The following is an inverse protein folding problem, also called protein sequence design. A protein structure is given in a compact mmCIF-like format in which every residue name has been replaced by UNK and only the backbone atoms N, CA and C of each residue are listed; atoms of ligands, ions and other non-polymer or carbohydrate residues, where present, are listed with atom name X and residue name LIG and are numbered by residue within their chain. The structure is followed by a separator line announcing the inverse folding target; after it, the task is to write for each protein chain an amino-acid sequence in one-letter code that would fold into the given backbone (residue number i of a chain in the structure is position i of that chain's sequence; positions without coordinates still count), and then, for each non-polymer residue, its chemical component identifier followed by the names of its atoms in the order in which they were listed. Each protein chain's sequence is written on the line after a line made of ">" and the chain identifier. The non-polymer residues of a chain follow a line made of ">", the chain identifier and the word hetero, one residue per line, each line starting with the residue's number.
data_IF_318490663688
#
_entry.id   IF_318490663688
#
_cell.length_a   1.000
_cell.length_b   1.000
_cell.length_c   1.000
_cell.angle_alpha   90.00
_cell.angle_beta   90.00
_cell.angle_gamma   90.00
#
_symmetry.space_group_name_H-M   'P 1'
#
loop_
_entity.id
_entity.type
_entity.pdbx_description
1 polymer ?
#
# COMPACT_ATOMS: atom_id res chain seq x y z
N UNK A 1 -23.19 -16.91 47.57
CA UNK A 1 -22.21 -15.84 48.30
C UNK A 1 -22.47 -14.14 48.49
N UNK A 2 -23.00 -13.88 47.18
CA UNK A 2 -23.33 -12.44 46.69
C UNK A 2 -24.70 -12.38 48.08
N UNK A 3 -25.25 -12.92 47.85
CA UNK A 3 -26.67 -12.88 49.11
C UNK A 3 -25.90 -12.82 50.53
N UNK A 4 -24.95 -13.41 50.99
CA UNK A 4 -23.95 -13.39 52.25
C UNK A 4 -22.97 -12.67 51.93
N UNK A 5 -23.07 -11.07 51.67
CA UNK A 5 -21.95 -10.05 51.51
C UNK A 5 -20.61 -10.29 51.49
N UNK A 6 -20.32 -11.92 51.06
CA UNK A 6 -18.59 -12.57 50.95
C UNK A 6 -18.21 -12.14 49.62
N UNK A 7 -19.17 -12.09 48.74
CA UNK A 7 -18.51 -11.29 47.48
C UNK A 7 -19.55 -10.45 46.54
N UNK A 8 -18.57 -9.94 46.54
CA UNK A 8 -19.41 -8.57 45.17
C UNK A 8 -19.13 -8.60 43.92
N UNK A 9 -20.19 -9.08 42.87
CA UNK A 9 -19.96 -8.30 41.73
C UNK A 9 -19.51 -6.98 41.30
N UNK A 10 -18.28 -6.72 40.76
CA UNK A 10 -18.04 -5.93 39.79
C UNK A 10 -17.90 -5.76 38.99
N UNK A 11 -18.93 -4.29 37.97
CA UNK A 11 -18.70 -4.63 36.27
C UNK A 11 -17.60 -4.02 35.90
N UNK A 12 -16.54 -4.25 35.39
CA UNK A 12 -15.23 -3.94 35.48
C UNK A 12 -15.25 -3.32 33.27
N UNK A 13 -15.15 -2.27 33.10
CA UNK A 13 -15.03 -2.74 31.88
C UNK A 13 -13.53 -2.59 31.42
N UNK A 14 -13.37 -3.45 30.30
CA UNK A 14 -12.35 -4.13 29.59
C UNK A 14 -11.91 -3.95 28.42
N UNK A 15 -11.08 -3.26 27.64
CA UNK A 15 -10.99 -2.93 26.20
C UNK A 15 -10.18 -4.66 25.60
N UNK A 16 -11.23 -5.17 24.56
CA UNK A 16 -10.58 -5.83 23.86
C UNK A 16 -9.26 -6.18 23.11
N UNK A 17 -8.85 -5.10 22.66
CA UNK A 17 -7.26 -4.37 22.17
C UNK A 17 -6.64 -4.72 23.05
N UNK A 18 -5.69 -5.89 23.89
CA UNK A 18 -4.92 -5.56 24.68
C UNK A 18 -3.85 -5.43 23.95
N UNK A 19 -2.61 -3.99 24.75
CA UNK A 19 -1.70 -3.30 24.06
C UNK A 19 -0.21 -4.30 24.67
N UNK A 20 0.55 -5.10 23.99
CA UNK A 20 1.51 -5.82 24.57
C UNK A 20 2.63 -4.55 25.02
N UNK A 21 2.96 -4.74 25.71
CA UNK A 21 4.45 -3.82 26.24
C UNK A 21 5.54 -4.02 25.17
N UNK A 22 6.04 -2.79 24.88
CA UNK A 22 6.96 -2.81 23.66
C UNK A 22 7.82 -1.77 23.82
N UNK A 23 9.53 -2.57 23.47
CA UNK A 23 10.28 -1.40 23.52
C UNK A 23 10.41 -0.13 22.87
N UNK A 24 10.91 0.80 23.80
CA UNK A 24 10.57 1.93 22.97
C UNK A 24 11.49 1.94 21.83
N UNK A 25 10.82 2.96 21.49
CA UNK A 25 11.58 2.84 19.75
C UNK A 25 13.08 3.78 19.85
N UNK A 26 13.87 3.86 18.88
CA UNK A 26 15.06 4.39 19.24
C UNK A 26 15.23 5.48 18.44
N UNK A 27 15.83 7.13 18.77
CA UNK A 27 15.50 7.92 18.45
C UNK A 27 16.19 8.07 17.37
N UNK A 28 16.01 8.53 16.08
CA UNK A 28 16.84 8.08 14.59
C UNK A 28 17.56 9.76 13.89
N UNK A 29 18.68 9.76 13.95
CA UNK A 29 19.26 10.81 13.62
C UNK A 29 18.73 11.61 12.39
N UNK A 30 17.61 12.51 12.57
CA UNK A 30 17.27 13.20 11.11
C UNK A 30 18.46 13.56 10.35
N UNK A 31 17.67 13.66 9.05
CA UNK A 31 18.82 14.13 7.66
C UNK A 31 18.30 15.60 8.15
N UNK A 32 18.50 16.57 7.11
CA UNK A 32 18.18 17.66 7.02
C UNK A 32 17.17 18.25 6.04
N UNK A 33 17.28 17.44 5.01
CA UNK A 33 15.60 17.64 4.25
C UNK A 33 15.12 16.46 5.40
N UNK A 34 14.93 15.86 5.97
CA UNK A 34 13.85 15.79 6.88
C UNK A 34 13.50 16.88 7.81
N UNK A 35 14.63 17.55 8.46
CA UNK A 35 14.55 18.86 9.42
C UNK A 35 13.45 19.39 8.88
N UNK A 36 14.48 20.16 7.52
CA UNK A 36 13.61 21.61 6.61
C UNK A 36 11.83 21.05 6.87
N UNK A 37 11.59 20.00 6.25
CA UNK A 37 10.10 19.18 5.87
C UNK A 37 9.44 19.59 7.39
N UNK A 38 9.81 18.79 8.47
CA UNK A 38 9.46 19.38 9.75
C UNK A 38 9.26 20.74 9.82
N UNK A 39 10.20 21.38 9.96
CA UNK A 39 9.95 22.94 10.29
C UNK A 39 9.33 23.53 9.54
N UNK A 40 9.46 23.92 8.04
CA UNK A 40 8.32 23.97 7.36
C UNK A 40 6.99 23.78 7.79
N UNK A 41 6.52 22.98 8.09
CA UNK A 41 5.31 22.01 8.37
C UNK A 41 4.63 22.68 9.98
N UNK A 42 5.85 22.95 10.51
CA UNK A 42 5.41 23.18 12.32
C UNK A 42 5.45 24.98 12.03
N UNK A 43 6.14 25.57 11.09
CA UNK A 43 5.98 26.69 10.92
C UNK A 43 4.54 27.41 10.52
N UNK A 44 3.77 26.41 10.70
CA UNK A 44 2.12 26.58 9.85
C UNK A 44 1.12 25.80 10.88
N UNK A 45 1.81 25.80 12.47
CA UNK A 45 0.92 25.33 13.15
C UNK A 45 -0.67 26.13 13.19
N UNK A 46 -1.71 25.66 13.44
CA UNK A 46 -2.71 26.81 13.60
C UNK A 46 -3.31 27.44 12.49
N UNK A 47 -2.82 27.14 10.84
CA UNK A 47 -3.49 27.32 9.95
C UNK A 47 -3.72 26.41 9.19
N UNK A 48 -4.72 26.24 8.54
CA UNK A 48 -4.93 25.67 7.10
C UNK A 48 -3.92 25.79 6.13
N UNK A 49 -3.01 24.54 6.05
CA UNK A 49 -2.00 24.68 5.01
C UNK A 49 -1.98 23.42 4.69
N UNK A 50 -2.34 23.15 3.58
CA UNK A 50 -2.15 21.98 2.64
C UNK A 50 -0.25 21.69 1.80
N UNK A 51 -0.21 20.58 2.63
CA UNK A 51 1.60 20.58 1.75
C UNK A 51 1.31 18.92 1.20
N UNK A 52 1.97 18.82 -0.07
CA UNK A 52 2.62 17.94 -0.66
C UNK A 52 4.07 17.14 -0.21
N UNK A 53 3.96 16.34 0.36
CA UNK A 53 5.25 15.46 0.79
C UNK A 53 5.64 14.67 -0.61
N UNK A 54 6.95 15.19 -1.36
CA UNK A 54 6.99 14.52 -2.03
C UNK A 54 8.42 13.37 -1.84
N UNK A 55 8.39 12.77 -1.24
CA UNK A 55 9.58 12.08 -1.27
C UNK A 55 10.00 10.74 -1.28
N UNK A 56 11.23 10.56 -2.18
CA UNK A 56 11.31 8.97 -2.54
C UNK A 56 11.22 8.07 -1.63
N UNK A 57 11.03 6.96 -2.21
CA UNK A 57 10.94 5.24 -1.56
C UNK A 57 12.11 5.31 -0.48
N UNK A 58 12.09 5.33 0.69
CA UNK A 58 13.66 5.15 1.55
C UNK A 58 14.04 6.05 2.05
N UNK A 59 12.90 7.74 1.93
CA UNK A 59 13.52 8.69 2.09
C UNK A 59 13.38 9.10 3.98
N UNK A 60 12.50 8.18 4.24
CA UNK A 60 12.40 8.73 5.47
C UNK A 60 11.35 9.33 6.00
N UNK A 61 10.08 9.24 5.33
CA UNK A 61 8.45 10.33 5.48
C UNK A 61 7.78 9.36 6.67
N UNK A 62 7.94 8.35 7.16
CA UNK A 62 7.46 7.78 8.51
C UNK A 62 7.77 8.38 9.46
N UNK A 63 9.26 8.62 9.39
CA UNK A 63 9.90 9.86 10.46
C UNK A 63 9.82 10.82 10.36
N UNK A 64 9.31 11.77 9.57
CA UNK A 64 9.14 12.67 9.36
C UNK A 64 7.54 13.04 10.03
N UNK A 65 6.87 12.27 10.20
CA UNK A 65 5.14 11.52 10.35
C UNK A 65 5.77 11.22 11.93
N UNK A 66 6.11 10.72 12.53
CA UNK A 66 6.58 10.71 13.55
C UNK A 66 6.70 12.21 14.49
N UNK A 67 8.02 12.27 13.80
CA UNK A 67 8.38 13.68 14.61
C UNK A 67 6.97 15.37 14.40
N UNK A 68 6.19 15.27 13.98
CA UNK A 68 5.50 16.29 13.37
C UNK A 68 4.14 15.94 14.25
N UNK A 69 3.85 14.34 14.93
CA UNK A 69 2.76 13.88 15.28
C UNK A 69 3.27 14.48 17.13
N UNK A 70 5.02 13.84 17.05
CA UNK A 70 5.12 14.58 18.63
C UNK A 70 4.95 15.61 19.04
N UNK A 71 5.06 16.63 17.96
CA UNK A 71 5.37 17.81 17.93
C UNK A 71 4.02 18.72 18.86
N UNK A 72 2.68 18.00 17.63
CA UNK A 72 1.31 18.32 17.97
C UNK A 72 0.68 17.64 19.39
N UNK A 73 1.31 16.66 19.49
CA UNK A 73 1.07 15.85 20.73
C UNK A 73 1.11 16.48 22.31
N UNK A 74 3.05 17.08 22.29
CA UNK A 74 3.06 17.86 22.90
C UNK A 74 2.69 19.44 23.70
N UNK A 75 1.96 19.66 22.28
CA UNK A 75 0.95 21.28 22.46
C UNK A 75 -0.22 20.46 22.78
N UNK A 76 -0.69 19.20 23.27
CA UNK A 76 -2.13 19.06 24.22
C UNK A 76 -3.35 18.67 22.96
N UNK A 77 -3.07 18.88 21.63
CA UNK A 77 -3.42 18.42 20.57
C UNK A 77 -3.42 17.00 19.75
N UNK A 78 -4.41 16.91 19.33
CA UNK A 78 -4.77 15.40 18.26
C UNK A 78 -4.06 14.88 16.92
N UNK A 79 -4.16 13.74 16.57
CA UNK A 79 -3.65 13.82 15.46
C UNK A 79 -3.88 12.67 14.08
N UNK A 80 -4.83 12.84 13.36
CA UNK A 80 -5.13 11.96 12.56
C UNK A 80 -3.74 11.37 11.29
N UNK A 81 -3.55 10.24 11.33
CA UNK A 81 -3.09 9.45 10.61
C UNK A 81 -3.95 8.67 9.73
N UNK A 82 -3.98 8.93 8.23
CA UNK A 82 -4.48 8.05 7.47
C UNK A 82 -3.35 6.96 6.05
N UNK A 83 -3.26 5.81 6.36
CA UNK A 83 -2.74 4.91 5.59
C UNK A 83 -3.86 3.64 4.88
N UNK A 84 -3.19 3.46 3.67
CA UNK A 84 -3.66 2.25 2.82
C UNK A 84 -4.04 1.33 3.58
N UNK A 85 -4.85 0.35 3.85
CA UNK A 85 -5.43 -0.99 4.07
C UNK A 85 -4.36 -1.68 4.55
N UNK A 86 -3.84 -2.00 3.26
CA UNK A 86 -2.94 -2.83 2.75
C UNK A 86 -1.47 -2.38 3.67
N UNK A 87 -1.09 -1.22 3.56
CA UNK A 87 -0.12 -0.77 4.19
C UNK A 87 0.03 -0.70 5.78
N UNK A 88 -1.29 -0.96 6.34
CA UNK A 88 -1.68 -0.90 7.88
C UNK A 88 -1.30 -2.35 8.66
N UNK A 89 0.07 -2.61 8.27
CA UNK A 89 0.49 -3.98 8.82
C UNK A 89 0.97 -4.00 10.06
N UNK A 90 0.99 -5.41 10.95
CA UNK A 90 1.23 -5.29 11.91
C UNK A 90 2.96 -4.85 12.55
N UNK A 91 4.05 -4.54 11.73
CA UNK A 91 4.76 -3.91 11.73
C UNK A 91 4.83 -2.21 11.69
N UNK A 92 4.14 -1.98 11.15
CA UNK A 92 3.87 -0.25 11.05
C UNK A 92 3.56 0.07 12.38
N UNK A 93 1.92 -0.83 12.82
CA UNK A 93 1.47 -0.29 13.89
C UNK A 93 2.25 -0.68 15.06
N UNK A 94 3.03 -1.38 15.54
CA UNK A 94 4.05 -1.63 16.45
C UNK A 94 4.96 -0.75 16.24
N UNK A 95 5.42 -0.02 15.05
CA UNK A 95 6.42 1.61 14.99
C UNK A 95 5.77 2.26 15.59
N UNK A 96 4.69 2.85 15.39
CA UNK A 96 3.85 3.60 16.06
C UNK A 96 3.58 3.90 17.43
N UNK A 97 3.13 1.87 18.17
CA UNK A 97 2.99 1.71 19.46
C UNK A 97 4.24 1.73 20.20
N UNK A 98 5.51 1.46 19.71
CA UNK A 98 6.99 1.81 20.58
C UNK A 98 7.11 3.25 20.53
N UNK A 99 6.48 4.24 20.06
CA UNK A 99 6.91 5.84 20.08
C UNK A 99 5.95 6.42 21.08
N UNK A 100 4.83 6.54 20.72
CA UNK A 100 3.70 6.57 21.41
C UNK A 100 3.17 6.20 22.01
N UNK A 101 2.68 4.55 22.66
CA UNK A 101 2.59 3.86 23.65
C UNK A 101 1.43 3.46 23.78
N UNK A 102 0.28 3.71 24.80
CA UNK A 102 -1.17 3.90 24.34
C UNK A 102 -1.60 5.22 24.19
N UNK A 103 -1.52 5.93 23.55
CA UNK A 103 -1.87 7.16 22.86
C UNK A 103 -2.21 7.19 21.57
N UNK A 104 -2.28 5.71 21.05
CA UNK A 104 -3.24 5.54 19.91
C UNK A 104 -4.04 4.53 19.83
N UNK A 105 -5.04 5.23 18.97
CA UNK A 105 -6.40 4.21 19.02
C UNK A 105 -6.28 3.53 17.13
N UNK A 106 -6.05 2.41 16.77
CA UNK A 106 -6.35 2.12 15.79
C UNK A 106 -7.91 1.77 14.39
N UNK A 107 -8.13 2.11 13.84
CA UNK A 107 -8.64 2.14 12.79
C UNK A 107 -9.27 1.74 11.47
N UNK A 108 -9.34 0.28 11.15
CA UNK A 108 -9.68 -0.42 10.17
C UNK A 108 -10.46 -1.40 10.16
N UNK A 109 -10.88 -2.37 8.27
CA UNK A 109 -11.89 -2.81 8.37
C UNK A 109 -11.82 -4.36 9.12
N UNK A 110 -10.22 -5.05 9.34
CA UNK A 110 -10.57 -6.09 10.07
C UNK A 110 -10.79 -5.97 11.42
N UNK A 111 -10.75 -4.90 12.19
CA UNK A 111 -11.67 -5.25 13.67
C UNK A 111 -13.25 -5.89 13.52
N UNK A 112 -13.39 -6.63 14.57
CA UNK A 112 -14.38 -6.66 14.56
C UNK A 112 -15.42 -5.42 15.19
N UNK A 113 -16.79 -5.25 15.24
CA UNK A 113 -17.48 -4.60 15.61
C UNK A 113 -17.54 -3.99 17.51
N UNK A 114 -17.15 -5.18 18.12
CA UNK A 114 -16.48 -4.59 19.51
C UNK A 114 -15.49 -3.84 19.52
N UNK A 115 -14.15 -4.59 18.92
CA UNK A 115 -13.13 -3.70 18.99
C UNK A 115 -13.00 -2.55 17.81
N UNK A 116 -13.76 -2.07 17.15
CA UNK A 116 -14.06 -0.80 16.63
C UNK A 116 -15.14 0.22 17.64
N UNK A 117 -15.93 -0.35 18.47
CA UNK A 117 -16.68 0.51 19.40
C UNK A 117 -15.42 0.60 20.58
N UNK A 118 -14.95 -0.50 20.93
CA UNK A 118 -13.66 0.06 21.67
C UNK A 118 -12.79 1.05 21.72
N UNK A 119 -11.88 0.99 20.60
CA UNK A 119 -11.36 2.37 20.07
C UNK A 119 -12.06 3.91 19.67
N UNK A 120 -13.05 3.85 19.12
CA UNK A 120 -13.96 4.88 19.26
C UNK A 120 -14.30 5.48 20.44
N UNK A 121 -14.40 4.67 21.32
CA UNK A 121 -15.03 4.97 23.07
C UNK A 121 -13.44 5.74 23.50
N UNK A 122 -12.55 5.04 23.42
CA UNK A 122 -10.97 5.68 23.63
C UNK A 122 -10.76 6.97 23.05
N UNK A 123 -11.55 7.13 21.92
CA UNK A 123 -11.12 8.55 21.72
C UNK A 123 -12.12 9.49 21.52
N UNK A 124 -13.64 8.87 21.98
CA UNK A 124 -14.37 10.13 22.57
C UNK A 124 -14.14 10.45 23.95
N UNK A 125 -13.23 9.66 24.86
CA UNK A 125 -13.13 9.86 25.92
C UNK A 125 -12.07 10.57 25.92
N UNK A 126 -11.41 10.93 24.98
CA UNK A 126 -10.34 11.76 24.76
C UNK A 126 -8.74 10.64 25.97
N UNK A 127 -8.92 9.68 25.80
CA UNK A 127 -7.99 8.42 26.42
C UNK A 127 -6.72 8.02 25.49
N UNK A 128 -6.68 8.40 24.02
CA UNK A 128 -6.18 8.91 23.13
C UNK A 128 -5.91 10.38 22.11
N UNK A 129 -5.03 10.76 22.12
CA UNK A 129 -4.25 11.53 20.96
C UNK A 129 -4.41 11.41 19.95
N UNK A 130 -4.08 9.96 18.87
CA UNK A 130 -3.70 9.89 17.64
C UNK A 130 -4.54 8.39 17.25
N UNK A 131 -4.86 8.98 16.14
CA UNK A 131 -5.64 8.07 15.22
C UNK A 131 -4.92 7.48 14.50
N UNK A 132 -4.70 5.95 13.86
CA UNK A 132 -3.99 5.86 12.67
C UNK A 132 -5.03 4.38 11.93
N UNK A 133 -5.17 5.02 10.96
CA UNK A 133 -6.38 4.19 10.22
C UNK A 133 -6.95 4.07 8.79
N UNK A 134 -7.08 2.97 8.06
CA UNK A 134 -7.83 3.22 6.72
C UNK A 134 -8.66 4.66 6.96
N UNK A 135 -8.91 4.41 5.32
CA UNK A 135 -9.83 5.79 4.96
C UNK A 135 -11.34 5.87 5.76
N UNK A 136 -11.71 5.54 6.74
CA UNK A 136 -12.79 6.31 7.19
C UNK A 136 -12.41 6.04 9.00
N UNK A 137 -11.27 6.24 8.90
CA UNK A 137 -10.37 6.90 10.11
C UNK A 137 -10.90 8.57 10.25
N UNK A 138 -10.74 8.65 9.09
CA UNK A 138 -10.90 10.49 8.74
C UNK A 138 -12.07 10.86 9.22
N UNK A 139 -12.97 9.91 10.31
CA UNK A 139 -14.37 10.51 10.87
C UNK A 139 -14.05 10.22 12.77
N UNK A 140 -13.09 9.81 13.17
CA UNK A 140 -12.48 9.76 14.54
C UNK A 140 -13.07 11.23 15.20
N UNK A 141 -13.98 11.09 16.25
CA UNK A 141 -14.49 12.59 16.89
C UNK A 141 -13.35 13.20 17.55
N UNK A 142 -12.03 13.65 16.69
CA UNK A 142 -11.58 14.30 17.55
C UNK A 142 -11.80 15.78 17.72
N UNK A 143 -11.66 16.72 18.95
CA UNK A 143 -12.56 18.04 18.83
C UNK A 143 -11.28 18.86 18.97
N UNK A 144 -9.98 18.47 19.24
CA UNK A 144 -8.98 19.50 18.81
C UNK A 144 -7.73 19.23 18.41
N UNK A 145 -8.22 18.96 17.01
CA UNK A 145 -7.21 18.36 15.79
C UNK A 145 -6.57 19.62 15.57
N UNK A 146 -5.35 18.75 15.68
CA UNK A 146 -3.69 19.92 15.09
C UNK A 146 -3.23 19.21 13.80
N UNK A 147 -3.51 18.04 13.45
CA UNK A 147 -2.62 17.54 12.42
C UNK A 147 -3.86 16.57 11.81
N UNK A 148 -2.94 16.72 9.85
CA UNK A 148 -3.75 15.80 9.49
C UNK A 148 -2.81 14.82 8.38
N UNK A 149 -2.17 13.40 8.33
CA UNK A 149 -1.40 12.65 7.93
C UNK A 149 -1.99 11.66 6.75
N UNK A 150 -1.52 11.63 6.11
CA UNK A 150 -2.12 10.86 4.34
C UNK A 150 -1.39 10.96 3.82
N UNK A 151 -1.23 9.19 4.62
CA UNK A 151 0.33 8.73 3.42
C UNK A 151 -0.06 7.88 2.34
N UNK A 152 0.60 7.72 1.61
CA UNK A 152 0.38 6.99 -0.27
C UNK A 152 -0.77 7.73 -0.71
N UNK A 153 -0.50 8.95 -0.64
CA UNK A 153 -1.84 9.34 -0.72
C UNK A 153 -2.63 9.42 -2.61
N UNK A 154 -1.81 8.89 -3.27
CA UNK A 154 -1.92 8.43 -4.88
C UNK A 154 -2.70 7.25 -4.56
N UNK A 155 -3.24 6.40 -3.42
CA UNK A 155 -3.97 5.18 -3.42
C UNK A 155 -5.28 5.65 -3.32
N UNK A 156 -5.78 4.72 -4.47
CA UNK A 156 -7.62 4.35 -5.17
C UNK A 156 -7.99 4.07 -3.30
N UNK A 157 -7.61 3.52 -2.60
CA UNK A 157 -8.64 2.86 -2.16
C UNK A 157 -9.15 3.78 -1.24
N UNK A 158 -8.47 5.34 -0.45
CA UNK A 158 -8.97 6.59 -0.05
C UNK A 158 -10.60 6.92 -1.00
N UNK A 159 -11.09 6.30 -2.13
CA UNK A 159 -12.39 6.95 -2.97
C UNK A 159 -12.87 5.95 -1.99
N UNK A 160 -14.45 5.83 -1.47
CA UNK A 160 -15.65 5.02 -1.08
C UNK A 160 -16.49 4.86 -2.13
N UNK A 161 -16.33 3.68 -2.92
CA UNK A 161 -17.46 3.26 -4.28
C UNK A 161 -18.87 3.61 -3.73
N UNK A 162 -18.97 2.28 -2.27
CA UNK A 162 -20.58 2.53 -1.70
C UNK A 162 -20.86 3.31 -1.17
N UNK A 163 -22.16 3.43 -0.91
CA UNK A 163 -22.73 4.57 -0.38
C UNK A 163 -22.76 4.25 1.40
N UNK A 164 -22.34 5.83 2.44
CA UNK A 164 -21.98 6.86 1.39
C UNK A 164 -20.86 7.00 0.32
N UNK A 165 -20.51 7.47 -0.72
CA UNK A 165 -19.26 7.64 -2.08
C UNK A 165 -18.88 9.09 -0.84
N UNK A 166 -17.65 8.87 -0.77
CA UNK A 166 -16.47 10.21 0.02
C UNK A 166 -14.95 10.18 -0.65
N UNK A 167 -14.45 10.73 -0.52
CA UNK A 167 -12.89 10.48 -0.92
C UNK A 167 -12.36 10.87 0.27
N UNK A 168 -11.34 10.46 0.97
CA UNK A 168 -10.86 10.58 2.31
C UNK A 168 -10.18 11.67 1.96
N UNK A 169 -9.21 12.02 1.47
CA UNK A 169 -8.60 13.41 0.67
C UNK A 169 -9.30 14.75 1.17
N UNK A 170 -10.62 14.84 0.21
CA UNK A 170 -11.63 15.72 0.36
C UNK A 170 -12.06 15.68 1.86
N UNK A 171 -12.31 14.77 2.85
CA UNK A 171 -12.97 14.78 3.87
C UNK A 171 -11.71 15.49 4.93
N UNK A 172 -10.68 14.89 4.50
CA UNK A 172 -9.58 15.70 5.43
C UNK A 172 -9.24 16.93 4.83
N UNK A 173 -8.78 17.75 3.89
CA UNK A 173 -9.04 18.84 3.01
C UNK A 173 -9.99 19.57 4.37
N UNK A 174 -11.23 19.54 3.97
CA UNK A 174 -12.30 19.95 4.66
C UNK A 174 -12.13 19.75 6.56
N UNK A 175 -11.91 18.74 6.66
CA UNK A 175 -11.06 18.62 8.36
C UNK A 175 -10.70 19.51 8.72
N UNK A 176 -9.53 20.10 8.11
CA UNK A 176 -8.01 20.28 7.92
C UNK A 176 -8.77 22.07 8.22
N UNK A 177 -9.57 22.41 7.13
CA UNK A 177 -9.95 23.65 7.16
C UNK A 177 -10.67 24.12 8.67
N UNK A 178 -11.56 23.36 8.62
CA UNK A 178 -12.38 23.65 9.91
C UNK A 178 -11.50 24.02 11.39
N UNK A 179 -10.78 23.29 11.44
CA UNK A 179 -9.56 22.82 12.84
C UNK A 179 -8.29 23.98 12.41
N UNK A 180 -8.38 24.44 11.59
CA UNK A 180 -6.84 25.58 11.16
C UNK A 180 -5.77 24.75 11.14
N UNK A 181 -5.73 23.95 10.73
CA UNK A 181 -4.61 22.47 11.20
C UNK A 181 -3.87 22.39 9.88
N UNK A 182 -2.65 22.34 9.53
CA UNK A 182 -1.79 21.43 8.34
C UNK A 182 -2.35 19.89 8.49
N UNK A 183 -2.17 20.07 6.85
CA UNK A 183 -2.27 18.40 6.32
C UNK A 183 -1.24 18.59 5.33
N UNK A 184 -0.69 17.16 5.51
CA UNK A 184 0.45 16.79 4.98
C UNK A 184 -0.18 15.87 3.96
N UNK A 185 0.26 15.35 2.69
CA UNK A 185 -0.90 14.43 1.64
C UNK A 185 1.27 14.12 1.38
N UNK A 186 1.57 12.48 1.73
CA UNK A 186 2.70 11.89 1.85
C UNK A 186 2.75 10.59 0.18
N UNK A 187 3.60 10.73 -0.35
CA UNK A 187 3.85 10.01 -1.59
C UNK A 187 5.01 9.79 -1.93
N UNK A 188 5.27 8.23 -2.77
CA UNK A 188 7.06 8.78 -3.52
C UNK A 188 6.31 8.93 -4.84
N UNK A 189 5.47 8.56 -5.45
CA UNK A 189 5.03 8.53 -6.47
C UNK A 189 3.49 9.37 -6.33
N UNK A 190 3.61 10.73 -6.17
CA UNK A 190 2.18 11.43 -5.79
C UNK A 190 0.98 11.10 -7.15
N UNK A 191 -0.32 11.35 -6.91
CA UNK A 191 -1.32 11.65 -7.86
C UNK A 191 -1.27 12.76 -9.24
N UNK A 192 -1.28 12.51 -9.70
CA UNK A 192 -1.31 14.12 -11.15
C UNK A 192 -2.09 15.27 -10.66
N UNK A 193 -3.36 15.08 -9.99
CA UNK A 193 -4.05 15.98 -9.14
C UNK A 193 -3.36 16.50 -8.09
N UNK A 194 -2.66 15.73 -6.96
CA UNK A 194 -1.94 16.54 -5.93
C UNK A 194 -0.69 17.29 -6.33
N UNK A 195 -0.15 16.64 -7.38
CA UNK A 195 1.33 17.21 -7.91
C UNK A 195 0.77 18.61 -8.97
N UNK A 196 0.05 18.63 -9.35
CA UNK A 196 -1.00 19.90 -10.12
C UNK A 196 -1.37 20.73 -9.40
N UNK A 197 -1.63 20.24 -8.26
CA UNK A 197 -2.02 21.70 -7.49
C UNK A 197 -0.65 22.18 -6.38
N UNK A 198 0.41 21.25 -6.05
CA UNK A 198 1.44 21.75 -5.52
C UNK A 198 2.07 22.80 -6.51
N UNK A 199 2.06 22.21 -8.10
CA UNK A 199 3.03 23.19 -9.37
C UNK A 199 2.05 24.49 -9.32
N UNK A 200 0.94 24.35 -8.96
CA UNK A 200 -0.35 25.47 -9.01
C UNK A 200 -0.01 26.50 -7.34
N UNK A 201 0.58 26.07 -6.90
CA UNK A 201 0.71 26.68 -5.58
C UNK A 201 -0.82 26.58 -4.47
N UNK A 202 -1.50 25.60 -4.83
CA UNK A 202 -2.20 25.40 -3.57
C UNK A 202 -1.95 24.47 -2.37
N UNK A 203 -1.34 23.40 -2.62
CA UNK A 203 -0.70 22.80 -1.70
C UNK A 203 0.78 23.59 -1.54
N UNK A 204 1.68 23.30 -1.04
CA UNK A 204 3.41 23.64 -0.78
C UNK A 204 3.82 22.42 -1.01
N UNK A 205 4.48 22.27 -1.75
CA UNK A 205 5.63 21.13 -2.71
C UNK A 205 6.94 20.78 -1.31
N UNK A 206 6.95 19.97 -0.67
CA UNK A 206 8.00 19.52 -0.16
C UNK A 206 8.52 18.09 -0.54
N UNK A 207 9.79 18.66 -0.65
CA UNK A 207 10.80 17.35 -1.63
C UNK A 207 11.60 16.52 -0.35
N UNK A 208 11.42 15.48 -0.35
CA UNK A 208 12.95 14.72 0.14
C UNK A 208 13.53 14.19 -1.14
N UNK A 209 14.32 14.26 -1.25
CA UNK A 209 15.22 13.55 -2.74
C UNK A 209 16.37 12.37 -2.52
N UNK A 210 16.17 12.49 -1.30
CA UNK A 210 17.71 11.55 -0.94
C UNK A 210 17.31 10.19 -0.24
N UNK A 211 17.61 8.78 -0.22
CA UNK A 211 17.49 7.56 0.56
C UNK A 211 18.31 8.10 1.54
N UNK A 212 17.96 7.65 2.64
CA UNK A 212 18.74 7.04 3.79
C UNK A 212 20.02 6.35 3.50
N UNK A 213 19.71 5.67 2.89
CA UNK A 213 20.98 4.51 2.59
C UNK A 213 21.95 5.02 0.91
N UNK A 214 21.13 5.56 0.58
CA UNK A 214 21.80 6.63 -0.69
C UNK A 214 22.33 5.74 -1.85
N UNK A 215 21.66 4.62 -2.01
CA UNK A 215 21.84 3.07 -2.91
C UNK A 215 20.84 2.65 -3.55
N UNK A 216 21.09 3.11 -5.03
CA UNK A 216 19.44 2.97 -5.73
C UNK A 216 20.33 1.20 -6.14
N UNK A 217 18.98 0.47 -6.57
CA UNK A 217 19.35 -0.81 -7.34
C UNK A 217 20.08 -0.69 -8.46
N UNK A 218 20.27 -1.35 -9.50
CA UNK A 218 20.80 -1.84 -10.91
C UNK A 218 19.55 -2.41 -11.06
N UNK A 219 18.87 -1.63 -12.23
CA UNK A 219 17.91 -1.70 -13.19
C UNK A 219 18.59 -2.56 -14.39
N UNK A 220 17.92 -3.58 -14.87
CA UNK A 220 17.95 -4.63 -15.75
C UNK A 220 16.96 -4.48 -16.70
N UNK A 221 16.76 -3.98 -18.30
CA UNK A 221 15.32 -4.59 -18.83
C UNK A 221 15.66 -5.35 -19.75
N UNK A 222 14.71 -6.33 -19.94
CA UNK A 222 14.81 -7.32 -20.66
C UNK A 222 13.36 -7.16 -21.51
N UNK A 223 14.15 -7.83 -23.12
CA UNK A 223 12.42 -7.79 -23.94
C UNK A 223 12.45 -9.78 -23.96
N UNK A 224 11.31 -10.20 -23.53
CA UNK A 224 10.77 -11.13 -23.52
C UNK A 224 10.33 -11.80 -24.51
N UNK A 225 10.27 -11.19 -25.58
CA UNK A 225 9.90 -11.54 -27.19
C UNK A 225 11.29 -11.69 -27.47
N UNK A 226 12.13 -11.03 -27.37
CA UNK A 226 13.73 -12.03 -27.37
C UNK A 226 13.99 -13.48 -26.54
N UNK A 227 13.32 -13.09 -25.36
CA UNK A 227 14.14 -14.31 -24.45
C UNK A 227 12.86 -15.16 -24.98
N UNK A 228 11.33 -15.61 -25.37
CA UNK A 228 10.09 -16.42 -25.96
C UNK A 228 11.32 -17.16 -27.21
N UNK A 229 12.13 -16.63 -27.84
CA UNK A 229 12.62 -17.25 -29.41
C UNK A 229 13.19 -17.67 -28.84
N UNK A 230 14.51 -17.48 -28.17
CA UNK A 230 15.25 -18.47 -27.10
C UNK A 230 14.49 -19.89 -25.98
N UNK A 231 13.42 -20.10 -26.14
CA UNK A 231 12.73 -20.85 -25.22
C UNK A 231 11.84 -20.68 -24.04
N UNK A 232 13.04 -19.29 -23.41
CA UNK A 232 12.69 -18.41 -21.96
C UNK A 232 11.16 -17.95 -21.67
N UNK A 233 9.83 -18.86 -21.59
CA UNK A 233 9.02 -17.98 -21.68
C UNK A 233 8.34 -17.62 -20.48
N UNK A 234 8.86 -18.19 -19.43
CA UNK A 234 8.41 -17.13 -17.46
C UNK A 234 9.49 -16.52 -17.48
N UNK A 235 10.53 -16.48 -17.61
CA UNK A 235 11.69 -16.29 -16.63
C UNK A 235 12.54 -16.01 -18.01
N UNK A 236 13.26 -14.74 -18.04
CA UNK A 236 14.18 -14.41 -18.99
C UNK A 236 15.77 -15.16 -18.04
N UNK A 237 16.58 -15.23 -19.11
CA UNK A 237 18.00 -16.03 -18.81
C UNK A 237 18.64 -15.28 -17.31
N UNK A 238 18.85 -13.82 -17.91
CA UNK A 238 19.29 -12.88 -17.24
C UNK A 238 18.36 -13.38 -15.51
N UNK A 239 17.46 -13.07 -15.16
CA UNK A 239 16.67 -13.06 -14.00
C UNK A 239 16.98 -14.82 -13.54
N UNK A 240 17.14 -15.89 -13.78
CA UNK A 240 16.96 -17.22 -13.78
C UNK A 240 18.54 -16.97 -12.91
N UNK A 241 19.71 -17.09 -13.74
CA UNK A 241 20.78 -16.23 -13.64
C UNK A 241 21.19 -15.51 -12.01
N UNK A 242 20.59 -14.34 -12.34
CA UNK A 242 20.35 -13.66 -10.97
C UNK A 242 19.97 -14.24 -9.63
N UNK A 243 19.08 -14.78 -9.95
CA UNK A 243 17.88 -15.93 -9.18
C UNK A 243 18.98 -16.60 -7.88
N UNK A 244 19.61 -17.42 -9.12
CA UNK A 244 20.72 -18.86 -8.98
C UNK A 244 22.20 -18.30 -7.87
N UNK A 245 22.07 -17.03 -8.36
CA UNK A 245 23.62 -15.89 -7.87
C UNK A 245 22.93 -15.42 -6.44
N UNK A 246 21.43 -15.00 -6.27
CA UNK A 246 20.90 -14.62 -4.65
C UNK A 246 20.88 -16.02 -3.91
N UNK A 247 20.49 -17.06 -4.56
CA UNK A 247 20.03 -18.27 -3.64
C UNK A 247 21.24 -18.75 -3.05
N UNK A 248 22.42 -18.99 -3.98
CA UNK A 248 24.20 -19.31 -3.14
C UNK A 248 24.32 -18.40 -2.48
N UNK A 249 24.02 -17.47 -2.37
CA UNK A 249 24.57 -16.41 -1.05
C UNK A 249 23.23 -16.08 -0.01
N UNK A 250 22.22 -16.77 -0.38
CA UNK A 250 21.76 -17.10 1.06
C UNK A 250 20.63 -15.94 1.27
N UNK A 251 20.82 -14.98 0.18
CA UNK A 251 19.54 -13.67 -0.06
C UNK A 251 18.31 -14.01 -0.56
N UNK A 252 17.48 -12.81 -0.16
CA UNK A 252 16.15 -12.96 -0.32
C UNK A 252 15.87 -12.16 -1.96
N UNK A 253 14.72 -12.95 -2.44
CA UNK A 253 14.50 -12.82 -4.12
C UNK A 253 12.66 -12.23 -3.32
N UNK A 254 12.44 -11.61 -4.51
CA UNK A 254 10.73 -11.03 -4.71
C UNK A 254 10.48 -10.80 -6.05
N UNK A 255 9.40 -11.78 -6.44
CA UNK A 255 8.96 -11.49 -7.77
C UNK A 255 7.60 -10.90 -7.52
N UNK A 256 7.69 -9.67 -8.40
CA UNK A 256 6.26 -8.86 -8.59
C UNK A 256 5.96 -9.38 -10.10
N UNK A 257 4.61 -10.05 -9.91
CA UNK A 257 3.50 -10.28 -10.74
C UNK A 257 2.75 -9.01 -10.73
N UNK A 258 1.96 -8.07 -11.96
CA UNK A 258 1.45 -7.21 -11.65
C UNK A 258 0.44 -7.54 -12.30
N UNK A 259 -0.25 -8.57 -12.74
CA UNK A 259 -1.10 -9.33 -13.63
C UNK A 259 -1.90 -10.05 -12.33
N UNK A 260 -3.14 -9.84 -11.85
CA UNK A 260 -3.95 -10.42 -11.31
C UNK A 260 -4.78 -11.56 -12.13
N UNK A 261 -5.10 -13.04 -12.08
CA UNK A 261 -5.74 -13.83 -12.37
C UNK A 261 -5.11 -14.59 -14.06
N UNK A 262 -5.76 -15.37 -14.66
CA UNK A 262 -5.83 -15.88 -15.89
C UNK A 262 -6.17 -15.25 -17.29
N UNK A 263 -5.37 -13.73 -17.06
CA UNK A 263 -5.37 -13.04 -18.35
C UNK A 263 -5.01 -14.12 -19.25
N UNK A 264 -5.86 -14.62 -20.45
CA UNK A 264 -5.52 -15.66 -21.92
C UNK A 264 -5.16 -14.98 -22.78
N UNK A 265 -4.09 -13.70 -22.74
CA UNK A 265 -3.44 -13.74 -23.45
C UNK A 265 -2.73 -14.66 -24.72
N UNK A 266 -3.15 -14.07 -25.74
CA UNK A 266 -2.49 -15.21 -27.18
C UNK A 266 -1.61 -14.76 -27.35
N UNK A 267 -0.28 -15.50 -27.46
CA UNK A 267 1.06 -14.93 -27.86
C UNK A 267 1.54 -16.25 -29.00
N UNK A 268 2.12 -15.73 -29.93
CA UNK A 268 2.65 -16.52 -30.99
C UNK A 268 3.90 -16.89 -30.11
N UNK A 269 4.16 -18.04 -30.39
CA UNK A 269 5.44 -19.42 -30.14
C UNK A 269 6.58 -19.11 -30.58
N UNK A 270 6.80 -18.85 -32.07
CA UNK A 270 7.65 -18.36 -33.11
C UNK A 270 8.53 -17.01 -32.59
N UNK A 271 7.54 -15.41 -32.12
CA UNK A 271 7.80 -14.41 -32.35
C UNK A 271 8.01 -13.63 -30.62
N UNK A 272 6.71 -14.55 -30.05
CA UNK A 272 6.27 -13.24 -29.35
C UNK A 272 5.56 -12.03 -29.25
N UNK A 273 4.65 -11.92 -30.88
CA UNK A 273 3.38 -11.64 -30.69
C UNK A 273 2.25 -11.46 -30.32
N UNK A 274 1.94 -10.46 -29.89
CA UNK A 274 0.66 -10.38 -28.72
C UNK A 274 -0.66 -9.98 -30.25
N UNK A 275 -1.70 -10.35 -29.90
CA UNK A 275 -2.90 -9.92 -30.35
C UNK A 275 -3.77 -8.64 -29.89
N UNK A 276 -3.38 -7.51 -30.55
CA UNK A 276 -4.04 -6.17 -30.11
C UNK A 276 -5.05 -6.08 -30.35
N UNK A 277 -5.62 -4.85 -29.41
CA UNK A 277 -7.01 -4.63 -30.13
C UNK A 277 -6.86 -3.17 -31.20
N UNK A 278 -7.39 -3.44 -32.21
CA UNK A 278 -7.27 -2.06 -32.89
C UNK A 278 -7.49 -0.93 -32.88
N UNK A 279 -8.61 -0.51 -31.62
CA UNK A 279 -9.69 0.30 -31.05
C UNK A 279 -8.63 1.03 -29.65
N UNK A 280 -8.25 0.03 -29.65
CA UNK A 280 -7.81 0.11 -27.53
C UNK A 280 -6.15 0.10 -27.22
N UNK A 281 -5.61 -0.17 -28.47
CA UNK A 281 -4.14 -0.74 -28.33
C UNK A 281 -3.83 -1.45 -26.65
N UNK A 282 -4.69 -2.24 -26.74
CA UNK A 282 -4.24 -2.82 -25.85
C UNK A 282 -4.60 -4.54 -26.20
N UNK A 283 -4.12 -5.60 -25.41
CA UNK A 283 -3.75 -7.38 -26.06
C UNK A 283 -5.17 -7.62 -25.82
N UNK A 284 -5.61 -8.51 -26.57
CA UNK A 284 -7.23 -9.01 -26.59
C UNK A 284 -7.02 -10.33 -25.67
N UNK A 285 -7.89 -10.55 -25.26
CA UNK A 285 -8.28 -11.69 -23.95
C UNK A 285 -8.98 -13.22 -24.63
N UNK A 286 -8.24 -14.36 -24.39
CA UNK A 286 -9.65 -15.44 -25.24
C UNK A 286 -10.36 -15.65 -24.08
N UNK A 287 -11.71 -15.92 -24.68
CA UNK A 287 -12.73 -16.24 -24.22
C UNK A 287 -13.04 -17.90 -24.48
N UNK A 288 -12.78 -18.67 -23.81
CA UNK A 288 -13.19 -20.02 -23.76
C UNK A 288 -14.79 -19.94 -24.29
N UNK A 289 -15.76 -19.42 -23.78
CA UNK A 289 -17.10 -19.71 -24.03
C UNK A 289 -17.01 -19.22 -25.74
N UNK A 290 -16.70 -17.79 -25.99
CA UNK A 290 -16.58 -17.10 -27.31
C UNK A 290 -16.14 -18.33 -28.40
N UNK A 291 -15.31 -18.98 -28.19
CA UNK A 291 -13.89 -19.55 -28.99
C UNK A 291 -13.56 -18.44 -29.85
N UNK A 292 -12.90 -17.10 -29.36
CA UNK A 292 -12.41 -15.83 -30.13
C UNK A 292 -11.97 -14.85 -28.90
N UNK A 293 -10.99 -14.35 -29.19
CA UNK A 293 -10.35 -13.15 -28.97
C UNK A 293 -11.76 -11.80 -28.65
N UNK A 294 -11.73 -11.06 -27.40
CA UNK A 294 -12.31 -9.88 -27.10
C UNK A 294 -11.37 -9.02 -26.06
N UNK A 295 -11.59 -7.87 -26.74
CA UNK A 295 -11.36 -6.48 -25.70
C UNK A 295 -12.40 -6.55 -24.49
N UNK A 296 -11.55 -6.13 -23.52
CA UNK A 296 -12.53 -5.92 -22.60
C UNK A 296 -12.72 -4.15 -22.14
N UNK A 297 -12.34 -3.70 -22.97
CA UNK A 297 -12.69 -2.01 -23.03
C UNK A 297 -13.58 -1.34 -23.85
N UNK A 298 -13.59 -1.79 -25.33
CA UNK A 298 -14.57 -1.68 -26.04
C UNK A 298 -15.72 -2.92 -26.79
N UNK A 299 -15.55 -3.89 -26.19
CA UNK A 299 -15.83 -5.32 -26.66
C UNK A 299 -15.41 -6.09 -27.89
N UNK A 300 -14.52 -4.98 -28.91
CA UNK A 300 -13.94 -5.49 -30.24
C UNK A 300 -13.50 -7.09 -30.21
N UNK A 301 -14.91 -7.77 -30.87
CA UNK A 301 -14.08 -9.48 -30.80
C UNK A 301 -13.57 -9.74 -32.09
N UNK A 302 -12.61 -10.82 -32.08
CA UNK A 302 -12.56 -11.66 -33.40
C UNK A 302 -12.30 -13.19 -32.86
N UNK A 303 -11.88 -14.11 -34.00
CA UNK A 303 -11.51 -15.47 -33.83
C UNK A 303 -9.88 -15.24 -33.57
N UNK A 304 -9.26 -16.10 -33.20
CA UNK A 304 -7.96 -16.55 -33.01
C UNK A 304 -7.26 -16.95 -34.14
N UNK A 305 -5.85 -16.18 -34.14
CA UNK A 305 -5.61 -16.50 -35.73
C UNK A 305 -5.24 -18.11 -35.68
N UNK A 306 -5.19 -17.88 -37.15
CA UNK A 306 -4.31 -19.02 -37.65
C UNK A 306 -3.16 -19.37 -37.71
N UNK A 307 -2.61 -17.97 -37.87
CA UNK A 307 -1.19 -17.90 -38.74
C UNK A 307 -0.59 -16.41 -38.00
N UNK A 308 0.21 -16.16 -37.58
CA UNK A 308 0.84 -15.11 -37.16
C UNK A 308 1.13 -14.27 -38.41
N UNK A 309 0.38 -12.93 -38.20
CA UNK A 309 0.40 -11.96 -38.87
C UNK A 309 2.37 -10.95 -39.29
N UNK A 310 2.93 -11.60 -37.94
CA UNK A 310 3.87 -11.00 -37.92
C UNK A 310 5.08 -12.12 -39.01
N UNK A 311 4.93 -13.38 -38.18
CA UNK A 311 5.91 -14.20 -38.51
C UNK A 311 5.53 -15.51 -39.27
N UNK A 312 3.89 -15.47 -39.89
CA UNK A 312 3.79 -16.54 -40.58
C UNK A 312 3.66 -18.07 -39.79
N UNK A 313 4.02 -17.88 -38.49
CA UNK A 313 4.15 -18.85 -37.61
C UNK A 313 2.70 -19.50 -37.42
N UNK A 314 2.12 -20.91 -37.14
CA UNK A 314 1.05 -21.37 -37.03
C UNK A 314 0.76 -21.84 -35.26
N UNK A 315 1.86 -21.74 -34.67
CA UNK A 315 1.89 -22.10 -32.88
C UNK A 315 1.31 -21.14 -32.10
N UNK A 316 0.62 -21.47 -31.12
CA UNK A 316 -0.07 -20.09 -30.18
C UNK A 316 0.21 -20.86 -28.97
N UNK A 317 0.46 -19.87 -27.88
CA UNK A 317 0.20 -20.17 -26.33
C UNK A 317 -0.65 -19.31 -25.88
N UNK A 318 -1.43 -19.69 -25.08
CA UNK A 318 -2.44 -18.80 -24.60
C UNK A 318 -1.49 -18.28 -23.06
N UNK A 319 -1.09 -17.19 -23.10
CA UNK A 319 0.12 -16.50 -21.66
C UNK A 319 -1.16 -16.16 -20.69
N UNK A 320 -1.41 -17.02 -19.27
CA UNK A 320 -1.42 -16.62 -18.32
C UNK A 320 -0.68 -17.57 -17.43
N UNK A 321 -0.23 -16.06 -17.20
CA UNK A 321 0.31 -16.68 -15.89
C UNK A 321 0.18 -15.54 -14.41
N UNK A 322 -0.61 -16.53 -13.40
CA UNK A 322 -1.11 -16.49 -11.93
C UNK A 322 0.15 -16.58 -11.37
N UNK A 323 -0.23 -16.22 -9.90
CA UNK A 323 1.07 -16.42 -9.74
C UNK A 323 1.30 -17.78 -8.90
N UNK A 324 0.41 -18.78 -8.92
CA UNK A 324 0.36 -20.51 -8.69
C UNK A 324 1.37 -20.65 -9.80
N UNK A 325 1.00 -20.83 -11.13
CA UNK A 325 1.96 -21.20 -12.07
C UNK A 325 3.61 -20.70 -12.11
N UNK A 326 3.52 -19.29 -11.43
CA UNK A 326 4.65 -18.73 -11.19
C UNK A 326 5.51 -19.60 -10.18
N UNK A 327 4.80 -19.87 -9.23
CA UNK A 327 5.47 -20.18 -7.79
C UNK A 327 5.89 -21.72 -8.24
N UNK A 328 4.48 -22.79 -9.04
CA UNK A 328 5.25 -24.06 -9.58
C UNK A 328 6.42 -24.18 -10.48
N UNK A 329 6.63 -23.31 -11.34
CA UNK A 329 7.86 -23.10 -12.13
C UNK A 329 8.75 -22.65 -11.32
N UNK A 330 9.30 -21.89 -10.60
CA UNK A 330 10.13 -21.28 -9.30
C UNK A 330 10.60 -22.81 -8.73
N UNK A 331 9.37 -23.34 -8.47
CA UNK A 331 9.99 -24.89 -7.98
C UNK A 331 10.42 -25.47 -8.45
N UNK A 332 9.87 -25.55 -10.16
CA UNK A 332 10.91 -26.86 -10.60
C UNK A 332 12.29 -26.41 -11.41
N UNK A 333 12.47 -24.82 -11.32
CA UNK A 333 13.48 -24.74 -11.76
C UNK A 333 14.86 -24.93 -10.52
N UNK A 334 13.85 -24.52 -9.77
CA UNK A 334 14.63 -23.89 -8.11
C UNK A 334 14.88 -24.83 -6.93
N UNK A 335 14.66 -26.11 -7.13
CA UNK A 335 13.68 -26.98 -6.04
C UNK A 335 14.77 -26.97 -4.58
N UNK A 336 15.70 -26.21 -4.42
CA UNK A 336 16.21 -25.98 -3.09
C UNK A 336 15.55 -24.59 -2.46
N UNK A 337 15.08 -23.72 -3.35
CA UNK A 337 14.10 -22.69 -3.09
C UNK A 337 13.34 -22.92 -2.14
N UNK A 338 13.03 -22.14 -0.63
CA UNK A 338 11.81 -21.69 0.06
C UNK A 338 10.91 -20.82 -0.74
N UNK A 339 9.62 -20.94 -1.54
CA UNK A 339 8.87 -20.53 -2.04
C UNK A 339 7.82 -19.95 -0.92
N UNK A 340 7.39 -18.49 -0.86
CA UNK A 340 6.01 -17.91 -0.25
C UNK A 340 5.19 -17.41 -0.87
N UNK A 341 3.98 -17.44 -1.24
CA UNK A 341 3.25 -17.11 -2.05
C UNK A 341 2.75 -15.78 -1.14
N UNK A 342 2.10 -14.92 -1.95
CA UNK A 342 1.28 -13.80 -1.18
C UNK A 342 -0.03 -12.82 -2.46
N UNK A 343 -1.00 -13.93 -2.45
CA UNK A 343 -1.69 -13.08 -3.06
C UNK A 343 -3.45 -12.95 -2.20
N UNK A 344 -4.42 -12.43 -3.13
CA UNK A 344 -5.85 -11.98 -2.10
C UNK A 344 -5.79 -13.78 -1.52
N UNK A 345 -5.69 -14.84 -2.45
CA UNK A 345 -6.60 -15.88 -2.07
C UNK A 345 -5.57 -16.72 -0.88
N UNK A 346 -4.19 -16.38 -0.41
CA UNK A 346 -3.74 -16.27 0.40
C UNK A 346 -3.67 -15.67 1.47
N UNK A 347 -3.98 -14.69 1.65
CA UNK A 347 -3.86 -13.68 2.73
C UNK A 347 -5.38 -13.10 3.17
N UNK A 348 -6.34 -13.45 2.82
CA UNK A 348 -7.87 -13.33 2.99
C UNK A 348 -8.27 -13.93 5.02
N UNK A 349 -7.36 -14.90 5.26
CA UNK A 349 -7.74 -15.40 6.60
C UNK A 349 -6.99 -14.24 7.75
N UNK A 350 -7.89 -13.85 8.77
CA UNK A 350 -7.08 -13.23 9.65
C UNK A 350 -6.01 -13.63 10.30
N UNK A 351 -4.94 -13.28 10.73
CA UNK A 351 -3.33 -13.01 10.87
C UNK A 351 -2.40 -14.32 10.04
N UNK A 352 -2.72 -13.87 8.52
CA UNK A 352 -2.24 -14.76 7.54
C UNK A 352 -1.00 -13.83 7.44
N UNK A 353 -0.84 -12.06 7.54
CA UNK A 353 0.37 -12.15 8.04
C UNK A 353 1.26 -12.22 8.84
N UNK A 354 0.98 -12.29 10.03
CA UNK A 354 1.56 -12.43 10.93
C UNK A 354 2.75 -14.08 11.04
N UNK A 355 2.06 -14.76 10.13
CA UNK A 355 2.29 -16.38 10.09
C UNK A 355 2.99 -16.10 8.54
N UNK A 356 3.73 -15.20 7.93
CA UNK A 356 4.35 -15.49 6.97
C UNK A 356 5.20 -14.21 6.84
#
# INVERSE_FOLDING_TARGET
>A
LEKKDVIRSVEQEVYRLQVKDQEKDKKVTLTEEQKSVIEKVISKENQFSPFLLHGVTGSGKTEVYMCLIEHVIRRGKEAIVLVPEISLTPQMVNRFRSRFGNQIAILHSRLSLGEKYDEWRKIERREVSIVIGARSAIFAPFTNLGMIIIDEEHSTTYKQENMPKYHAIDMALYRAKNYQCPIVLGSATPSLESYTRAKLGIYELLEMKHRINDTFPTIHFVDMKDEIRKGHSILSRLLEEKMQMCLEKQEQIILLLNKRGYSRVVTCKHCGEVDMCPNCDIPLIYHKELQGMQCHYCGYHKPVWKTCPHCKGDSFQTFGMGTERLEEYVRKVFPKAKTLRMDVDTTTRKGSHETM
#
